data_IF_274546423774
#
_entry.id   IF_274546423774
#
_cell.length_a   1.000
_cell.length_b   1.000
_cell.length_c   1.000
_cell.angle_alpha   90.00
_cell.angle_beta   90.00
_cell.angle_gamma   90.00
#
_symmetry.space_group_name_H-M   'P 1'
#
loop_
_entity.id
_entity.type
_entity.pdbx_description
1 polymer ?
#
# COMPACT_ATOMS: atom_id res chain seq x y z
N UNK A 1 11.33 13.60 5.88
CA UNK A 1 11.25 14.10 4.19
C UNK A 1 11.51 15.60 3.73
N UNK A 2 10.94 16.60 4.70
CA UNK A 2 10.96 17.92 4.04
C UNK A 2 12.87 18.00 3.72
N UNK A 3 13.51 17.98 4.82
CA UNK A 3 14.91 17.82 3.91
C UNK A 3 15.67 16.87 3.06
N UNK A 4 14.93 16.43 2.71
CA UNK A 4 14.93 15.41 1.37
C UNK A 4 14.44 16.17 -0.11
N UNK A 5 13.49 16.72 0.63
CA UNK A 5 13.05 17.72 -0.92
C UNK A 5 13.97 19.27 -1.10
N UNK A 6 14.17 19.40 0.03
CA UNK A 6 14.96 20.46 0.09
C UNK A 6 16.64 21.18 -0.80
N UNK A 7 16.91 19.61 -0.71
CA UNK A 7 18.35 18.88 -1.08
C UNK A 7 18.22 18.88 -2.54
N UNK A 8 16.89 18.58 -2.91
CA UNK A 8 16.48 17.88 -4.20
C UNK A 8 15.89 19.38 -4.77
N UNK A 9 16.50 20.23 -4.40
CA UNK A 9 15.29 21.76 -4.77
C UNK A 9 14.16 21.74 -5.21
N UNK A 10 13.33 20.89 -4.35
CA UNK A 10 11.79 21.06 -3.97
C UNK A 10 11.30 21.42 -3.07
N UNK A 11 9.89 21.73 -3.40
CA UNK A 11 9.15 22.07 -2.15
C UNK A 11 7.82 21.16 -1.06
N UNK A 12 8.24 20.33 -1.74
CA UNK A 12 7.61 18.77 -1.00
C UNK A 12 7.94 17.76 -1.61
N UNK A 13 7.89 16.83 -0.40
CA UNK A 13 8.42 15.38 -1.04
C UNK A 13 7.27 14.47 -0.43
N UNK A 14 6.71 13.30 -1.62
CA UNK A 14 5.49 12.38 -0.67
C UNK A 14 5.93 10.81 -0.81
N UNK A 15 5.66 10.04 0.57
CA UNK A 15 6.08 8.93 0.58
C UNK A 15 4.66 8.44 -0.07
N UNK A 16 4.50 7.52 -1.21
CA UNK A 16 3.39 6.71 -1.45
C UNK A 16 3.44 5.01 -1.50
N UNK A 17 2.53 4.39 -1.08
CA UNK A 17 2.88 3.38 -1.15
C UNK A 17 1.08 2.72 -1.86
N UNK A 18 1.22 2.09 -3.16
CA UNK A 18 -0.10 2.18 -3.97
C UNK A 18 -0.13 0.27 -3.82
N UNK A 19 -1.56 -0.12 -4.07
CA UNK A 19 -1.37 -1.27 -3.93
C UNK A 19 -2.10 -1.60 -2.97
N UNK A 20 -2.65 -3.35 -3.05
CA UNK A 20 -3.54 -3.53 -1.69
C UNK A 20 -4.97 -3.77 -1.02
N UNK A 21 -5.50 -3.28 -0.39
CA UNK A 21 -7.06 -3.48 -0.22
C UNK A 21 -7.47 -1.84 -0.67
N UNK A 22 -6.64 -1.26 -0.16
CA UNK A 22 -7.16 0.58 -0.04
C UNK A 22 -6.69 0.64 -1.54
N UNK A 23 -5.45 0.36 -2.15
CA UNK A 23 -5.27 0.72 -3.38
C UNK A 23 -4.14 1.82 -3.21
N UNK A 24 -4.14 2.93 -2.18
CA UNK A 24 -3.49 3.88 -1.60
C UNK A 24 -3.51 4.03 -0.06
N UNK A 25 -2.75 2.87 0.24
CA UNK A 25 -2.77 2.37 1.82
C UNK A 25 -1.56 3.20 2.82
N UNK A 26 -0.66 3.78 1.79
CA UNK A 26 0.03 4.83 2.13
C UNK A 26 0.13 6.11 1.76
N UNK A 27 0.12 7.67 1.63
CA UNK A 27 0.24 8.64 1.39
C UNK A 27 0.64 9.89 1.79
N UNK A 28 1.91 9.82 2.18
CA UNK A 28 2.80 11.05 3.11
C UNK A 28 3.28 12.28 2.53
N UNK A 29 2.78 13.32 2.36
CA UNK A 29 3.16 14.04 1.86
C UNK A 29 3.81 14.96 3.40
N UNK A 30 4.56 15.89 2.33
CA UNK A 30 5.54 16.19 4.11
C UNK A 30 5.58 18.09 2.58
N UNK A 31 6.31 19.30 3.88
CA UNK A 31 6.36 20.25 2.87
C UNK A 31 5.29 21.03 2.81
N UNK A 32 5.23 22.49 1.95
CA UNK A 32 4.57 23.26 1.38
C UNK A 32 3.03 23.09 1.23
N UNK A 33 3.16 22.27 0.51
CA UNK A 33 1.27 21.42 0.06
C UNK A 33 0.90 20.17 0.40
N UNK A 34 1.49 19.84 1.85
CA UNK A 34 1.11 18.83 2.48
C UNK A 34 -0.63 18.54 2.60
N UNK A 35 -0.65 19.73 3.34
CA UNK A 35 -2.13 19.77 3.86
C UNK A 35 -3.54 19.68 2.54
N UNK A 36 -2.75 20.64 0.95
CA UNK A 36 -3.62 20.65 0.42
C UNK A 36 -3.46 19.58 -0.65
N UNK A 37 -2.40 18.97 -0.92
CA UNK A 37 -1.98 17.46 -1.89
C UNK A 37 -2.82 16.27 -0.83
N UNK A 38 -2.64 16.36 0.46
CA UNK A 38 -3.76 15.03 1.12
C UNK A 38 -5.54 14.88 0.62
N UNK A 39 -5.61 16.18 0.76
CA UNK A 39 -7.17 16.96 0.15
C UNK A 39 -7.55 15.92 -0.95
N UNK A 40 -6.55 16.79 -1.85
CA UNK A 40 -7.02 16.08 -4.08
C UNK A 40 -6.56 14.83 -4.15
N UNK A 41 -6.10 13.84 -3.30
CA UNK A 41 -5.31 12.61 -3.12
C UNK A 41 -6.37 11.67 -2.59
N UNK A 42 -7.05 12.14 -1.90
CA UNK A 42 -8.01 11.47 -1.49
C UNK A 42 -9.14 10.86 -2.82
N UNK A 43 -9.08 11.29 -3.52
CA UNK A 43 -10.00 10.98 -4.56
C UNK A 43 -9.33 9.79 -5.88
N UNK A 44 -10.21 9.06 -5.65
CA UNK A 44 -9.37 7.58 -6.27
C UNK A 44 -9.38 7.49 -7.57
N UNK A 45 -10.06 8.03 -8.53
CA UNK A 45 -9.77 8.38 -9.73
C UNK A 45 -8.51 9.28 -9.77
N UNK A 46 -7.41 9.36 -8.82
CA UNK A 46 -6.36 9.72 -9.41
C UNK A 46 -5.32 9.34 -8.78
N UNK A 47 -5.27 7.55 -8.84
CA UNK A 47 -4.52 6.64 -8.37
C UNK A 47 -3.88 5.85 -9.58
N UNK A 48 -4.52 5.68 -10.30
CA UNK A 48 -3.95 4.94 -11.87
C UNK A 48 -3.10 5.73 -12.58
N UNK A 49 -3.63 5.36 -14.21
CA UNK A 49 -2.59 5.49 -15.42
C UNK A 49 -3.39 7.25 -15.76
N UNK A 50 -4.23 7.67 -15.18
CA UNK A 50 -3.98 9.18 -15.59
C UNK A 50 -3.02 9.69 -14.53
N UNK A 51 -2.81 9.42 -13.70
CA UNK A 51 -2.00 10.52 -12.53
C UNK A 51 0.08 9.86 -13.51
N UNK A 52 0.40 10.61 -14.13
CA UNK A 52 1.25 10.56 -15.06
C UNK A 52 2.78 10.03 -13.94
N UNK A 53 2.85 10.72 -13.12
CA UNK A 53 3.56 10.11 -12.04
C UNK A 53 3.76 8.64 -11.49
N UNK A 54 2.40 7.93 -11.57
CA UNK A 54 1.94 6.81 -11.30
C UNK A 54 2.54 5.95 -12.48
N UNK A 55 2.14 6.45 -13.72
CA UNK A 55 1.87 5.63 -15.09
C UNK A 55 3.33 5.83 -16.02
N UNK A 56 4.01 6.88 -15.14
CA UNK A 56 5.66 6.82 -16.17
C UNK A 56 6.50 5.79 -14.73
N UNK A 57 6.45 5.15 -14.03
CA UNK A 57 7.22 4.19 -12.95
C UNK A 57 7.39 3.17 -13.85
N UNK A 58 8.54 2.34 -13.64
CA UNK A 58 9.17 1.57 -14.17
C UNK A 58 9.75 0.15 -13.33
N UNK A 59 10.76 0.01 -13.29
CA UNK A 59 11.38 -0.67 -12.45
C UNK A 59 11.57 0.00 -10.95
N UNK A 60 12.05 -0.77 -9.92
CA UNK A 60 12.36 -0.26 -8.86
C UNK A 60 13.63 0.48 -8.63
N UNK A 61 14.02 1.40 -7.87
CA UNK A 61 15.25 1.93 -8.12
C UNK A 61 15.68 3.17 -8.90
N UNK A 62 15.06 3.04 -10.13
CA UNK A 62 14.89 3.89 -11.74
C UNK A 62 14.28 4.94 -11.05
N UNK A 63 14.76 6.08 -11.70
CA UNK A 63 14.78 7.92 -11.71
C UNK A 63 13.86 8.17 -12.35
N UNK A 64 12.52 8.50 -12.47
CA UNK A 64 11.96 9.10 -13.58
C UNK A 64 11.35 10.46 -12.79
N UNK A 65 11.52 11.60 -13.87
CA UNK A 65 11.95 12.86 -13.63
C UNK A 65 10.79 13.21 -14.88
N UNK A 66 10.37 14.74 -15.21
CA UNK A 66 10.15 15.77 -16.04
C UNK A 66 10.06 15.36 -17.62
N UNK A 67 10.91 14.54 -18.11
CA UNK A 67 11.30 14.25 -19.19
C UNK A 67 10.20 12.62 -19.75
N UNK A 68 10.19 11.94 -18.42
CA UNK A 68 9.55 11.17 -18.73
C UNK A 68 7.85 10.65 -18.37
N UNK A 69 7.47 11.89 -17.27
CA UNK A 69 6.57 12.63 -17.46
C UNK A 69 5.77 13.18 -18.74
N UNK A 70 6.90 13.63 -19.38
CA UNK A 70 6.09 14.41 -20.46
C UNK A 70 5.68 13.11 -21.51
N UNK A 71 6.89 12.16 -21.71
CA UNK A 71 6.75 11.21 -22.75
C UNK A 71 5.45 10.30 -22.74
N UNK A 72 5.66 9.69 -20.96
CA UNK A 72 4.33 9.13 -20.53
C UNK A 72 2.47 9.78 -21.05
N UNK A 73 2.31 11.10 -20.82
CA UNK A 73 1.83 12.56 -21.75
C UNK A 73 1.42 12.24 -22.56
N UNK A 74 2.39 12.36 -23.67
CA UNK A 74 2.37 12.31 -25.05
C UNK A 74 1.72 10.88 -25.72
N UNK A 75 2.27 9.66 -24.95
CA UNK A 75 1.45 8.31 -25.06
C UNK A 75 -0.14 8.26 -24.66
N UNK A 76 -0.24 8.86 -23.35
CA UNK A 76 -1.54 8.32 -22.55
C UNK A 76 -2.73 9.13 -23.83
N UNK A 77 -2.25 10.41 -23.93
CA UNK A 77 -3.01 11.28 -24.56
C UNK A 77 -3.62 11.99 -23.56
N UNK A 78 -3.82 13.80 -24.02
CA UNK A 78 -3.83 14.50 -22.97
C UNK A 78 -5.96 14.42 -22.42
N UNK A 79 -6.76 13.63 -23.09
CA UNK A 79 -7.76 13.33 -22.12
C UNK A 79 -7.70 12.72 -20.88
N UNK A 80 -6.63 11.82 -21.10
CA UNK A 80 -6.51 10.74 -20.10
C UNK A 80 -5.99 10.97 -18.93
N UNK A 81 -5.16 12.32 -19.31
CA UNK A 81 -4.19 12.75 -17.82
C UNK A 81 -4.87 14.10 -17.24
N UNK A 82 -6.09 14.40 -17.88
CA UNK A 82 -6.58 15.98 -17.64
C UNK A 82 -6.95 16.21 -16.67
N UNK A 83 -7.51 15.43 -15.80
CA UNK A 83 -7.92 15.43 -14.35
C UNK A 83 -6.71 15.79 -13.05
N UNK A 84 -5.45 15.05 -13.72
CA UNK A 84 -4.49 15.18 -13.20
C UNK A 84 -3.59 16.28 -13.16
N UNK A 85 -3.33 16.83 -14.59
CA UNK A 85 -3.32 17.90 -15.23
C UNK A 85 -3.40 18.85 -14.06
N UNK A 86 -4.83 19.32 -13.87
CA UNK A 86 -5.71 19.92 -13.28
C UNK A 86 -5.44 20.14 -11.56
N UNK A 87 -4.80 18.89 -11.02
CA UNK A 87 -4.52 19.01 -9.80
C UNK A 87 -3.55 19.66 -9.38
N UNK A 88 -2.13 19.24 -10.45
CA UNK A 88 -0.90 19.16 -10.25
C UNK A 88 -0.55 20.62 -10.81
N UNK A 89 -1.63 21.60 -11.54
CA UNK A 89 -1.53 22.48 -12.02
C UNK A 89 -1.96 23.67 -10.53
N UNK A 90 -2.93 22.58 -9.78
CA UNK A 90 -3.56 23.64 -8.66
C UNK A 90 -3.00 23.75 -7.23
N UNK A 91 -2.01 22.67 -7.55
CA UNK A 91 -0.46 22.52 -6.26
C UNK A 91 0.36 22.73 -6.64
N UNK A 92 0.72 23.51 -7.69
CA UNK A 92 2.08 23.64 -8.65
C UNK A 92 2.76 22.60 -8.29
N UNK A 93 3.06 21.65 -8.71
CA UNK A 93 3.71 20.67 -8.49
C UNK A 93 4.01 19.65 -9.85
N UNK A 94 4.06 20.68 -11.24
CA UNK A 94 4.36 20.44 -12.34
C UNK A 94 5.42 19.41 -12.19
N UNK A 95 6.55 19.64 -11.52
CA UNK A 95 7.67 19.18 -11.76
C UNK A 95 8.54 18.15 -11.00
N UNK A 96 9.28 17.48 -10.98
CA UNK A 96 10.28 17.04 -10.20
C UNK A 96 10.59 15.25 -10.24
N UNK A 97 10.88 14.52 -9.12
CA UNK A 97 11.63 13.55 -9.60
C UNK A 97 11.08 12.49 -8.80
N UNK A 98 11.13 11.19 -8.87
CA UNK A 98 10.72 10.26 -8.05
C UNK A 98 11.02 8.37 -8.20
N UNK A 99 11.07 8.18 -7.52
CA UNK A 99 11.52 6.44 -7.66
C UNK A 99 10.38 5.35 -7.30
N UNK A 100 10.54 4.13 -7.10
CA UNK A 100 10.08 3.34 -6.88
C UNK A 100 10.77 2.68 -5.83
N UNK A 101 10.71 2.57 -5.07
CA UNK A 101 11.53 2.03 -4.02
C UNK A 101 12.09 0.36 -3.87
N UNK A 102 10.36 0.12 -3.58
CA UNK A 102 10.46 -1.20 -3.44
C UNK A 102 8.90 -1.35 -4.38
N UNK A 103 8.53 -2.91 -4.83
CA UNK A 103 7.86 -3.20 -5.59
C UNK A 103 7.27 -4.50 -5.48
N UNK A 104 6.34 -5.35 -5.71
CA UNK A 104 6.27 -6.71 -6.11
C UNK A 104 4.90 -6.43 -7.12
N UNK A 105 4.44 -7.79 -7.48
CA UNK A 105 3.46 -8.00 -8.55
C UNK A 105 1.92 -7.12 -8.66
N UNK A 106 1.36 -6.67 -7.11
CA UNK A 106 0.50 -5.99 -7.18
C UNK A 106 0.92 -4.22 -5.66
N UNK A 107 1.80 -4.06 -5.69
CA UNK A 107 1.84 -3.49 -4.88
C UNK A 107 3.45 -2.39 -4.78
N UNK A 108 3.57 -0.97 -4.87
CA UNK A 108 5.23 -0.61 -4.79
C UNK A 108 4.92 0.65 -3.66
N UNK A 109 6.05 0.78 -3.15
CA UNK A 109 6.21 2.15 -2.42
C UNK A 109 6.73 2.81 -2.98
N UNK A 110 7.01 4.08 -3.45
CA UNK A 110 7.43 5.09 -4.08
C UNK A 110 8.14 6.36 -3.61
N UNK A 111 8.92 6.76 -3.49
CA UNK A 111 9.11 8.30 -2.71
C UNK A 111 9.37 9.23 -4.01
N UNK A 112 8.45 10.23 -4.07
CA UNK A 112 9.06 11.56 -4.79
C UNK A 112 9.62 12.87 -4.03
N UNK A 113 9.81 13.81 -5.33
CA UNK A 113 9.88 15.14 -4.94
C UNK A 113 8.91 16.00 -5.71
N UNK A 114 8.29 17.12 -5.60
CA UNK A 114 7.67 17.68 -6.36
C UNK A 114 8.06 18.81 -6.28
N UNK A 115 8.38 19.45 -7.27
CA UNK A 115 8.78 20.83 -7.46
C UNK A 115 8.11 21.87 -8.49
N UNK A 116 7.53 23.47 -7.62
CA UNK A 116 6.05 24.27 -8.63
C UNK A 116 7.34 25.22 -9.82
N UNK A 117 7.16 25.97 -10.26
CA UNK A 117 7.01 27.13 -11.24
C UNK A 117 8.43 27.36 -10.96
N UNK A 118 8.28 28.17 -9.49
CA UNK A 118 9.63 28.57 -8.96
C UNK A 118 10.62 27.97 -9.35
N UNK A 119 10.38 26.39 -8.86
CA UNK A 119 11.25 25.84 -8.73
C UNK A 119 11.68 25.42 -10.46
N UNK A 120 11.35 25.10 -11.20
CA UNK A 120 11.35 24.78 -12.25
C UNK A 120 11.63 23.07 -12.61
N UNK A 121 12.02 22.67 -13.67
CA UNK A 121 12.62 21.45 -13.97
C UNK A 121 13.76 20.84 -13.23
N UNK A 122 13.87 19.64 -13.18
CA UNK A 122 15.22 18.81 -12.15
C UNK A 122 15.99 18.89 -13.38
N UNK A 123 16.96 19.63 -12.97
CA UNK A 123 18.12 19.74 -12.83
C UNK A 123 19.39 18.14 -12.66
N UNK A 124 20.41 17.91 -13.50
CA UNK A 124 21.39 17.27 -13.20
C UNK A 124 22.29 17.29 -11.53
N UNK A 125 21.79 17.87 -10.88
CA UNK A 125 22.45 18.38 -9.21
C UNK A 125 21.15 17.74 -8.63
N UNK A 126 19.79 18.09 -8.87
CA UNK A 126 18.53 17.73 -8.42
C UNK A 126 18.42 15.76 -8.56
N UNK A 127 18.83 15.81 -9.56
CA UNK A 127 18.46 14.21 -10.04
C UNK A 127 20.04 13.18 -9.12
N UNK A 128 21.28 13.93 -9.21
CA UNK A 128 22.03 13.62 -8.26
C UNK A 128 21.97 13.61 -6.71
N UNK A 129 21.26 14.59 -6.43
CA UNK A 129 20.70 14.46 -5.06
C UNK A 129 19.83 13.37 -4.41
N UNK A 130 18.34 13.47 -5.20
CA UNK A 130 17.72 12.77 -5.69
C UNK A 130 18.08 10.68 -5.12
N UNK A 131 19.08 10.93 -6.14
CA UNK A 131 19.69 9.07 -6.36
C UNK A 131 19.91 8.64 -4.96
N UNK A 132 20.87 9.51 -3.80
CA UNK A 132 21.43 9.43 -2.91
C UNK A 132 20.42 9.26 -1.48
N UNK A 133 19.48 10.18 -1.70
CA UNK A 133 18.51 9.64 -0.86
C UNK A 133 17.61 8.83 -1.19
N UNK A 134 17.10 8.57 -2.49
CA UNK A 134 16.70 7.09 -3.00
C UNK A 134 16.93 6.06 -2.05
N UNK A 135 18.72 6.11 -2.26
CA UNK A 135 19.24 4.70 -1.45
C UNK A 135 18.82 4.43 -0.28
N UNK A 136 19.59 5.70 0.60
CA UNK A 136 19.01 5.77 2.07
C UNK A 136 17.47 5.21 2.66
N UNK A 137 16.53 6.10 1.88
CA UNK A 137 14.78 5.56 1.61
C UNK A 137 15.34 4.28 0.96
N UNK A 138 15.30 3.65 0.23
CA UNK A 138 15.13 2.07 0.22
C UNK A 138 16.03 1.09 1.29
N UNK A 139 16.83 1.56 2.41
CA UNK A 139 17.70 1.00 2.78
C UNK A 139 16.51 1.24 4.28
N UNK A 140 16.66 2.42 4.65
CA UNK A 140 15.45 2.88 5.49
C UNK A 140 14.22 2.05 5.57
N UNK A 141 13.90 1.93 5.02
CA UNK A 141 12.11 0.88 4.48
C UNK A 141 12.59 -0.32 4.63
N UNK A 142 14.26 -0.87 3.68
CA UNK A 142 13.81 -2.33 4.68
C UNK A 142 14.24 -2.86 5.88
N UNK A 143 15.01 -1.77 6.58
CA UNK A 143 14.95 -1.76 8.52
C UNK A 143 13.80 -1.88 8.87
N UNK A 144 12.75 -0.84 8.73
CA UNK A 144 11.20 -1.09 9.01
C UNK A 144 10.49 -1.76 8.57
N UNK A 145 10.63 -2.98 7.44
CA UNK A 145 10.16 -3.98 7.38
C UNK A 145 10.35 -5.02 8.19
N UNK A 146 11.61 -5.11 8.19
CA UNK A 146 12.65 -6.22 9.23
C UNK A 146 12.31 -6.14 11.02
N UNK A 147 11.80 -4.81 11.08
CA UNK A 147 11.76 -4.87 12.42
C UNK A 147 10.36 -5.05 12.12
N UNK A 148 9.06 -4.75 11.83
CA UNK A 148 7.95 -4.80 11.70
C UNK A 148 7.22 -6.43 11.77
N UNK A 149 8.62 -6.90 10.90
CA UNK A 149 8.10 -8.27 11.24
C UNK A 149 8.88 -9.26 12.19
N UNK A 150 9.17 -9.27 12.84
CA UNK A 150 9.33 -9.13 14.46
C UNK A 150 8.25 -8.61 15.50
N UNK A 151 7.69 -7.63 15.12
CA UNK A 151 6.52 -7.42 15.86
C UNK A 151 4.97 -8.17 15.81
N UNK A 152 5.25 -8.54 14.62
CA UNK A 152 3.74 -9.76 13.74
C UNK A 152 4.04 -10.87 14.69
N UNK A 153 5.45 -11.48 14.18
CA UNK A 153 5.92 -12.93 15.14
C UNK A 153 5.43 -12.56 16.59
N UNK A 154 6.05 -11.52 17.25
CA UNK A 154 5.68 -11.51 18.75
C UNK A 154 4.22 -11.42 19.28
N UNK A 155 3.05 -11.08 18.29
CA UNK A 155 1.88 -10.24 18.70
C UNK A 155 1.41 -12.18 18.23
N UNK A 156 2.44 -12.69 17.21
CA UNK A 156 1.27 -14.48 17.38
C UNK A 156 1.85 -15.39 18.24
N UNK A 157 2.98 -15.00 18.74
CA UNK A 157 4.36 -16.23 19.71
C UNK A 157 2.89 -15.99 21.13
N UNK A 158 2.50 -14.81 21.18
CA UNK A 158 1.54 -14.56 22.14
C UNK A 158 0.29 -15.95 22.94
N UNK A 159 -0.15 -16.10 21.35
CA UNK A 159 -1.10 -16.74 21.28
C UNK A 159 -0.62 -18.51 21.03
N UNK A 160 -1.44 -18.97 21.94
CA UNK A 160 -1.27 -20.66 22.18
C UNK A 160 -2.07 -21.42 21.01
N UNK A 161 -1.75 -22.39 20.52
CA UNK A 161 -2.23 -23.16 19.38
C UNK A 161 -3.44 -23.38 19.28
N UNK A 162 -4.28 -23.33 20.87
CA UNK A 162 -5.23 -23.60 21.05
C UNK A 162 -6.50 -22.48 20.59
N UNK A 163 -6.29 -21.53 20.18
CA UNK A 163 -6.72 -19.99 18.91
C UNK A 163 -6.81 -20.27 18.31
N UNK A 164 -6.43 -21.34 17.32
CA UNK A 164 -7.07 -21.66 15.85
C UNK A 164 -6.28 -20.88 14.64
N UNK A 165 -6.57 -21.08 13.52
CA UNK A 165 -5.77 -20.53 12.53
C UNK A 165 -6.02 -19.63 12.32
N UNK A 166 -4.32 -18.24 12.04
CA UNK A 166 -4.63 -16.82 12.02
C UNK A 166 -3.78 -16.52 11.34
N UNK A 167 -4.01 -15.59 10.12
CA UNK A 167 -3.15 -14.55 10.28
C UNK A 167 -2.83 -13.10 10.62
N UNK A 168 -1.81 -12.54 11.02
CA UNK A 168 -1.37 -11.14 11.04
C UNK A 168 -1.19 -10.23 9.14
N UNK A 169 -1.94 -9.37 9.20
CA UNK A 169 -1.93 -8.37 7.95
C UNK A 169 -1.17 -6.78 8.19
N UNK A 170 -0.53 -6.53 7.46
CA UNK A 170 0.11 -5.03 7.04
C UNK A 170 -1.09 -4.42 6.96
N UNK A 171 -1.33 -2.90 6.36
CA UNK A 171 -2.49 -2.28 5.91
C UNK A 171 -2.59 -2.63 4.27
N UNK A 172 -1.14 -2.69 3.80
CA UNK A 172 -1.16 -3.81 2.27
C UNK A 172 -2.19 -4.79 2.30
N UNK A 173 -2.25 -5.60 3.22
CA UNK A 173 -2.90 -6.69 3.14
C UNK A 173 -1.35 -8.19 2.89
N UNK A 174 -0.47 -7.73 2.96
CA UNK A 174 0.71 -8.55 3.20
C UNK A 174 0.47 -9.18 4.71
N UNK A 175 0.93 -10.28 4.34
CA UNK A 175 1.58 -11.31 5.41
C UNK A 175 2.10 -11.18 6.51
N UNK A 176 2.46 -10.63 7.86
CA UNK A 176 3.16 -10.10 8.77
C UNK A 176 3.60 -11.37 9.48
N UNK A 177 3.25 -12.43 10.00
CA UNK A 177 3.06 -13.38 10.59
C UNK A 177 1.67 -14.34 10.54
N UNK A 178 1.86 -15.65 11.00
CA UNK A 178 0.88 -16.75 11.01
C UNK A 178 0.89 -17.52 12.22
N UNK A 179 -0.03 -18.24 12.96
CA UNK A 179 0.26 -19.54 13.73
C UNK A 179 0.38 -20.54 12.93
N UNK A 180 0.93 -21.80 13.31
CA UNK A 180 1.20 -22.46 12.79
C UNK A 180 -0.34 -23.18 12.57
N UNK A 181 -1.14 -23.38 13.13
CA UNK A 181 -2.78 -23.42 12.66
C UNK A 181 -3.26 -22.92 11.23
N UNK A 182 -2.50 -21.62 11.28
CA UNK A 182 -2.87 -20.87 10.01
C UNK A 182 -2.71 -21.15 8.71
N UNK A 183 -1.56 -21.51 8.99
CA UNK A 183 -1.25 -22.41 7.30
C UNK A 183 -2.34 -23.22 6.88
N UNK A 184 -3.03 -23.77 7.80
CA UNK A 184 -4.08 -24.16 7.05
C UNK A 184 -5.05 -23.72 6.01
N UNK A 185 -4.76 -22.47 6.31
CA UNK A 185 -5.68 -21.60 6.04
C UNK A 185 -5.06 -21.38 4.18
N UNK A 186 -3.79 -21.56 4.17
CA UNK A 186 -3.32 -20.64 2.99
C UNK A 186 -2.64 -22.26 2.39
N UNK A 187 -2.78 -23.60 2.86
CA UNK A 187 -2.71 -25.44 1.93
C UNK A 187 -3.00 -25.06 0.96
N UNK A 188 -2.91 -26.09 -0.05
CA UNK A 188 -3.76 -26.08 -1.28
C UNK A 188 -5.30 -26.59 -1.18
N UNK A 189 -5.55 -26.80 -0.07
CA UNK A 189 -6.99 -27.13 0.29
C UNK A 189 -7.79 -25.79 0.43
N UNK A 190 -6.82 -24.97 1.24
CA UNK A 190 -7.13 -23.96 2.19
C UNK A 190 -8.26 -22.75 1.31
N UNK A 191 -9.17 -21.77 2.25
CA UNK A 191 -9.93 -20.81 1.94
C UNK A 191 -8.60 -20.06 0.82
N UNK A 192 -7.54 -19.41 1.13
CA UNK A 192 -6.60 -18.28 0.54
C UNK A 192 -5.29 -18.89 0.36
N UNK A 193 -4.53 -17.78 -0.17
CA UNK A 193 -3.12 -18.15 -1.11
C UNK A 193 -2.53 -16.84 -0.73
N UNK A 194 -1.23 -17.10 -1.51
CA UNK A 194 -0.70 -15.80 -1.36
C UNK A 194 -0.10 -15.08 -2.55
N UNK A 195 -0.23 -14.52 -2.42
CA UNK A 195 0.47 -13.57 -4.21
C UNK A 195 1.66 -12.29 -3.74
N UNK A 196 2.24 -12.74 -4.11
CA UNK A 196 3.53 -11.97 -3.45
C UNK A 196 3.62 -12.21 -1.83
N UNK A 197 3.71 -11.07 -0.97
CA UNK A 197 3.37 -11.42 0.06
C UNK A 197 2.00 -10.90 0.75
N UNK A 198 1.06 -10.65 -0.45
CA UNK A 198 -0.39 -10.37 -0.06
C UNK A 198 -1.10 -11.67 0.24
N UNK A 199 -2.27 -11.29 0.76
CA UNK A 199 -3.00 -12.65 1.12
C UNK A 199 -4.53 -12.17 0.54
N UNK A 200 -4.71 -13.17 -0.58
CA UNK A 200 -6.13 -13.16 -1.33
C UNK A 200 -6.58 -14.47 -0.81
N UNK A 201 -8.23 -14.75 -1.19
CA UNK A 201 -8.71 -15.77 -1.40
C UNK A 201 -8.43 -16.36 -2.84
N UNK A 202 -8.78 -17.86 -2.77
CA UNK A 202 -8.32 -18.46 -4.03
C UNK A 202 -9.61 -17.94 -5.13
N UNK A 203 -10.64 -18.02 -4.48
CA UNK A 203 -11.70 -18.01 -5.37
C UNK A 203 -11.99 -16.51 -5.70
N UNK A 204 -11.97 -16.03 -7.25
CA UNK A 204 -11.84 -14.71 -7.49
C UNK A 204 -12.92 -13.68 -7.06
N UNK A 205 -14.13 -14.19 -6.82
CA UNK A 205 -15.50 -13.52 -6.05
C UNK A 205 -15.33 -13.72 -4.72
N UNK A 206 -14.85 -14.47 -4.05
CA UNK A 206 -14.55 -14.71 -2.62
C UNK A 206 -13.19 -13.80 -2.52
N UNK A 207 -12.61 -13.16 -3.24
CA UNK A 207 -11.32 -12.48 -3.55
C UNK A 207 -11.64 -10.79 -3.26
N UNK A 208 -12.64 -10.70 -4.14
CA UNK A 208 -13.03 -9.35 -4.23
C UNK A 208 -14.05 -9.06 -2.80
N UNK A 209 -14.34 -9.78 -2.25
CA UNK A 209 -15.22 -9.49 -1.27
C UNK A 209 -14.25 -9.13 -0.10
N UNK A 210 -13.42 -10.19 0.04
CA UNK A 210 -12.32 -10.47 1.05
C UNK A 210 -11.74 -8.79 0.92
N UNK A 211 -10.95 -8.61 -0.14
CA UNK A 211 -10.40 -7.14 -0.47
C UNK A 211 -11.37 -6.13 -0.21
N UNK A 212 -12.48 -6.12 -0.41
CA UNK A 212 -13.12 -4.93 -0.02
C UNK A 212 -13.63 -5.08 1.99
N UNK A 213 -13.83 -6.04 2.37
CA UNK A 213 -13.33 -6.04 3.82
C UNK A 213 -12.54 -5.82 4.37
N UNK A 214 -11.30 -6.06 4.19
CA UNK A 214 -9.87 -5.70 4.38
C UNK A 214 -10.05 -4.01 4.32
N UNK A 215 -10.57 -3.59 2.94
CA UNK A 215 -10.32 -1.88 2.69
C UNK A 215 -11.09 -1.56 3.89
N UNK A 216 -12.31 -1.85 3.93
CA UNK A 216 -13.39 -1.15 4.71
C UNK A 216 -12.95 -1.14 6.02
N UNK A 217 -12.48 -2.15 6.69
CA UNK A 217 -12.01 -2.22 7.81
C UNK A 217 -10.73 -1.11 8.17
N UNK A 218 -10.02 -1.10 7.11
CA UNK A 218 -8.81 -0.30 7.21
C UNK A 218 -9.39 1.71 7.50
N UNK A 219 -10.43 1.56 6.76
CA UNK A 219 -10.78 2.81 6.17
C UNK A 219 -11.28 3.41 8.05
N UNK A 220 -11.89 2.49 8.39
CA UNK A 220 -12.42 3.01 10.08
C UNK A 220 -11.44 3.15 10.65
N UNK A 221 -12.01 4.93 11.39
CA UNK A 221 -11.14 6.16 12.10
C UNK A 221 -10.45 5.17 13.40
N UNK A 222 -9.17 5.55 13.61
CA UNK A 222 -8.39 5.50 15.02
C UNK A 222 -8.97 5.53 15.82
N UNK A 223 -10.12 6.07 15.85
CA UNK A 223 -10.69 6.76 17.18
C UNK A 223 -12.13 6.26 17.49
N UNK A 224 -12.52 5.01 16.25
CA UNK A 224 -13.22 4.60 16.62
C UNK A 224 -14.15 3.51 17.83
N UNK A 225 -14.50 3.84 18.24
CA UNK A 225 -15.24 3.17 19.95
C UNK A 225 -15.58 1.52 19.50
N UNK A 226 -15.13 0.63 20.00
CA UNK A 226 -15.46 -0.72 19.98
C UNK A 226 -14.34 -1.75 18.56
N UNK A 227 -14.99 -3.02 18.73
CA UNK A 227 -13.98 -4.01 18.05
C UNK A 227 -14.73 -3.94 16.56
N UNK A 228 -13.62 -3.85 15.36
CA UNK A 228 -14.05 -3.78 14.42
C UNK A 228 -13.87 -5.42 13.63
N UNK A 229 -15.29 -5.70 13.34
CA UNK A 229 -15.12 -7.19 12.67
C UNK A 229 -15.69 -7.38 11.49
N UNK A 230 -15.22 -7.99 10.57
CA UNK A 230 -16.51 -8.37 9.91
C UNK A 230 -16.06 -10.22 9.54
N UNK A 231 -17.44 -10.55 9.11
CA UNK A 231 -17.39 -12.00 9.07
C UNK A 231 -17.60 -12.52 7.52
N UNK A 232 -17.20 -13.42 7.03
CA UNK A 232 -17.46 -13.96 5.58
C UNK A 232 -17.37 -15.54 5.57
N UNK A 233 -17.74 -16.01 4.76
CA UNK A 233 -17.37 -17.71 4.07
C UNK A 233 -16.31 -17.75 3.23
N UNK A 234 -15.43 -18.57 3.03
CA UNK A 234 -14.62 -18.70 2.28
C UNK A 234 -14.03 -20.34 1.77
N UNK A 235 -13.42 -20.57 0.42
CA UNK A 235 -13.40 -21.90 0.19
C UNK A 235 -14.51 -22.85 -0.63
N UNK A 236 -15.49 -21.99 -1.32
CA UNK A 236 -16.19 -22.87 -1.88
C UNK A 236 -15.25 -23.79 -3.42
N UNK A 237 -16.52 -24.66 -3.36
CA UNK A 237 -15.55 -25.42 -4.68
C UNK A 237 -17.03 -26.14 -4.76
N UNK A 238 -16.92 -27.19 -6.00
CA UNK A 238 -18.09 -27.87 -6.51
C UNK A 238 -18.54 -28.96 -5.72
N UNK A 239 -18.21 -29.47 -4.79
CA UNK A 239 -18.86 -29.84 -3.63
C UNK A 239 -19.02 -29.22 -1.99
N UNK A 240 -18.82 -27.70 -2.04
CA UNK A 240 -19.14 -27.18 -1.22
C UNK A 240 -19.53 -25.58 -1.32
N UNK A 241 -20.89 -25.63 -1.92
CA UNK A 241 -20.97 -23.84 -2.64
C UNK A 241 -21.32 -23.30 -1.23
N UNK A 242 -21.50 -23.13 0.05
CA UNK A 242 -21.72 -22.33 1.09
C UNK A 242 -20.14 -21.70 1.55
N UNK A 243 -19.11 -22.54 1.39
CA UNK A 243 -17.80 -22.17 1.32
C UNK A 243 -17.25 -23.24 3.03
N UNK A 244 -16.02 -23.59 2.58
CA UNK A 244 -15.68 -24.65 4.12
C UNK A 244 -14.81 -23.91 4.95
N UNK A 245 -15.09 -22.59 5.34
CA UNK A 245 -14.15 -21.73 6.16
C UNK A 245 -15.11 -20.27 6.44
N UNK A 246 -15.48 -20.11 7.95
CA UNK A 246 -15.69 -19.01 8.65
C UNK A 246 -14.18 -18.27 8.82
N UNK A 247 -14.30 -16.75 8.33
CA UNK A 247 -13.30 -16.08 8.63
C UNK A 247 -13.71 -14.67 9.12
N UNK A 248 -13.19 -14.59 9.79
CA UNK A 248 -13.18 -13.41 11.27
C UNK A 248 -11.84 -12.57 11.16
N UNK A 249 -12.41 -11.22 10.01
CA UNK A 249 -11.75 -10.30 10.13
C UNK A 249 -11.73 -8.74 11.02
N UNK A 250 -10.54 -8.70 11.55
CA UNK A 250 -10.51 -8.00 12.90
C UNK A 250 -9.79 -7.02 12.27
N UNK A 251 -9.92 -5.55 12.62
CA UNK A 251 -8.78 -4.10 12.54
C UNK A 251 -7.83 -4.01 14.28
N UNK A 252 -6.41 -4.75 13.71
CA UNK A 252 -5.87 -4.13 15.05
C UNK A 252 -5.95 -2.80 15.38
N UNK A 253 -5.20 -2.54 16.50
CA UNK A 253 -5.28 -0.83 16.63
C UNK A 253 -3.85 -0.54 16.25
N UNK A 254 -3.64 0.84 15.63
CA UNK A 254 -2.79 1.14 15.18
C UNK A 254 -1.68 1.48 15.98
N UNK A 255 -0.74 2.01 15.70
CA UNK A 255 0.29 1.81 16.48
C UNK A 255 1.03 3.22 15.58
N UNK A 256 1.20 4.38 16.51
CA UNK A 256 1.55 5.95 16.03
C UNK A 256 3.10 6.01 15.65
N UNK A 257 3.25 6.45 14.26
CA UNK A 257 4.47 6.56 13.38
C UNK A 257 4.56 5.54 12.89
N UNK A 258 3.98 4.17 12.59
CA UNK A 258 4.23 3.54 11.42
C UNK A 258 4.37 3.49 10.18
N UNK A 259 5.02 3.35 9.43
CA UNK A 259 5.27 3.22 8.20
C UNK A 259 3.76 2.28 7.08
N UNK A 260 3.29 1.49 8.00
CA UNK A 260 2.36 0.78 7.65
C UNK A 260 2.44 -0.52 7.80
N UNK A 261 3.88 -0.89 7.47
CA UNK A 261 3.83 -2.72 7.82
C UNK A 261 3.41 -3.44 8.93
N UNK A 262 3.72 -2.55 10.21
CA UNK A 262 3.16 -2.97 11.46
C UNK A 262 1.47 -3.38 11.18
N UNK A 263 1.63 -4.70 12.03
CA UNK A 263 0.15 -5.48 12.25
C UNK A 263 -0.84 -4.05 12.18
N UNK A 264 -2.15 -4.69 11.11
CA UNK A 264 -3.29 -3.80 11.15
C UNK A 264 -4.50 -4.38 11.51
N UNK A 265 -4.56 -5.74 10.75
CA UNK A 265 -5.47 -6.48 10.24
C UNK A 265 -4.87 -8.02 11.17
N UNK A 266 -6.29 -8.61 11.46
CA UNK A 266 -6.01 -10.17 11.87
C UNK A 266 -7.47 -10.89 11.29
N UNK A 267 -6.80 -11.90 10.36
CA UNK A 267 -7.85 -13.03 9.76
C UNK A 267 -7.80 -14.36 10.94
N UNK A 268 -8.74 -14.84 11.31
CA UNK A 268 -9.48 -16.02 11.93
C UNK A 268 -9.84 -16.86 11.36
N UNK A 269 -9.35 -17.81 10.98
CA UNK A 269 -10.28 -19.37 10.13
C UNK A 269 -10.95 -19.70 11.40
N UNK A 270 -12.09 -20.35 11.16
CA UNK A 270 -12.50 -21.64 11.08
C UNK A 270 -13.37 -22.39 10.14
N UNK A 271 -12.62 -23.57 10.35
CA UNK A 271 -13.55 -24.76 9.34
C UNK A 271 -14.94 -24.99 9.79
N UNK A 272 -15.48 -25.12 9.06
CA UNK A 272 -16.97 -25.65 9.02
C UNK A 272 -17.15 -26.84 8.61
N UNK A 273 -17.57 -27.63 9.66
CA UNK A 273 -18.08 -28.89 9.56
C UNK A 273 -18.89 -29.52 7.91
N UNK A 274 -18.04 -30.39 6.80
CA UNK A 274 -19.07 -30.76 5.57
C UNK A 274 -19.99 -31.35 6.36
N UNK A 275 -20.92 -30.94 5.74
CA UNK A 275 -22.74 -31.48 6.20
C UNK A 275 -22.54 -32.44 4.63
#
# INVERSE_FOLDING_TARGET
MERAAWVCGGSAANLVGIGGPKLLPLNLFTGKMADRATRHFENPSLWGSCNWRVGSSSQPMTIQYDKHYRAYRRQAGGAMTANYDDVVSDLDMLFGCQSVLMADQEHFLGLAIMRGKLEGPCDPSAIFAFERIVQHAQRAVRVHLALDGEAGEILVSNWDERRGPMLVLDRFGGLCAMTAAGETMLDEFGPLTLRGISVAARDPRENRFLQSALARLLAIPDDAVGPQIHQMTAGRSDGSTQGRWRLSLVRLPRRPHGLGFDPQLLICGRQLATA
#
